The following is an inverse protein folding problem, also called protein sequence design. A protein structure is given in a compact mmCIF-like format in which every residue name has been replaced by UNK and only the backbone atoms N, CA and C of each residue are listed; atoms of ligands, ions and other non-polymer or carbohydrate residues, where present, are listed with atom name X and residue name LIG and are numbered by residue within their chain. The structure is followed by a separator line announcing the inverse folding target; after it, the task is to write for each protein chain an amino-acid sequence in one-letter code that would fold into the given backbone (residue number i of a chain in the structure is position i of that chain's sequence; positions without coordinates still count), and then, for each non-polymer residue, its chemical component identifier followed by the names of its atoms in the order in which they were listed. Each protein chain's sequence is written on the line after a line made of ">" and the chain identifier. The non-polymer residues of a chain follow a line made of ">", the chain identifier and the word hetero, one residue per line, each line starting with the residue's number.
data_IF_246436372759
#
_entry.id   IF_246436372759
#
_cell.length_a   1.000
_cell.length_b   1.000
_cell.length_c   1.000
_cell.angle_alpha   90.00
_cell.angle_beta   90.00
_cell.angle_gamma   90.00
#
_symmetry.space_group_name_H-M   'P 1'
#
loop_
_entity.id
_entity.type
_entity.pdbx_description
1 polymer ?
#
# COMPACT_ATOMS: atom_id res chain seq x y z
N UNK A 1 -8.21 -40.14 -12.29
CA UNK A 1 -6.79 -39.64 -11.31
C UNK A 1 -6.96 -38.05 -11.73
N UNK A 2 -6.26 -37.07 -10.75
CA UNK A 2 -5.92 -35.90 -11.05
C UNK A 2 -5.51 -35.18 -9.43
N UNK A 3 -4.26 -35.86 -9.42
CA UNK A 3 -3.66 -35.85 -8.33
C UNK A 3 -2.58 -34.54 -8.69
N UNK A 4 -2.87 -33.15 -8.71
CA UNK A 4 -1.86 -32.27 -9.22
C UNK A 4 -2.86 -30.60 -8.83
N UNK A 5 -3.01 -30.25 -7.19
CA UNK A 5 -3.42 -29.04 -7.07
C UNK A 5 -3.40 -28.58 -4.76
N UNK A 6 -2.53 -29.40 -4.81
CA UNK A 6 -2.71 -29.05 -2.94
C UNK A 6 -1.63 -28.79 -2.02
N UNK A 7 -0.45 -28.04 -3.25
CA UNK A 7 0.80 -27.56 -2.54
C UNK A 7 0.34 -26.14 -1.53
N UNK A 8 -0.43 -25.90 -1.38
CA UNK A 8 -1.17 -24.85 0.06
C UNK A 8 -1.46 -25.67 0.60
N UNK A 9 -0.33 -26.71 1.40
CA UNK A 9 -0.54 -27.71 2.38
C UNK A 9 -1.44 -27.29 3.87
N UNK A 10 -1.89 -27.74 4.76
CA UNK A 10 -2.79 -27.41 6.06
C UNK A 10 -1.77 -27.05 6.80
N UNK A 11 -0.38 -27.50 6.97
CA UNK A 11 0.70 -26.96 7.03
C UNK A 11 1.22 -25.62 6.78
N UNK A 12 0.77 -25.19 6.34
CA UNK A 12 0.39 -23.25 5.99
C UNK A 12 -0.08 -22.83 7.26
N UNK A 13 -1.06 -23.27 7.47
CA UNK A 13 -2.29 -22.54 8.71
C UNK A 13 -2.19 -23.00 9.87
N UNK A 14 -1.98 -24.37 10.24
CA UNK A 14 -1.14 -24.77 11.28
C UNK A 14 0.38 -24.24 12.38
N UNK A 15 1.08 -23.45 10.99
CA UNK A 15 2.38 -22.88 11.32
C UNK A 15 1.80 -21.32 11.68
N UNK A 16 1.08 -20.75 11.77
CA UNK A 16 0.58 -19.52 11.02
C UNK A 16 -0.44 -19.48 12.00
N UNK A 17 -1.22 -20.08 13.09
CA UNK A 17 -2.19 -20.48 13.91
C UNK A 17 -1.63 -19.78 15.29
N UNK A 18 -0.56 -19.83 15.12
CA UNK A 18 0.57 -19.42 16.35
C UNK A 18 0.54 -17.83 16.28
N UNK A 19 0.33 -16.73 15.71
CA UNK A 19 0.56 -15.87 15.16
C UNK A 19 -0.01 -15.17 14.58
N UNK A 20 -1.39 -14.90 15.65
CA UNK A 20 -3.31 -14.07 15.51
C UNK A 20 -3.60 -14.09 14.09
N UNK A 21 -3.76 -15.39 13.52
CA UNK A 21 -4.70 -14.99 11.87
C UNK A 21 -6.17 -16.06 12.42
N UNK A 22 -7.38 -15.67 11.93
CA UNK A 22 -8.16 -16.05 11.53
C UNK A 22 -7.87 -17.25 10.61
N UNK A 23 -7.80 -18.63 10.53
CA UNK A 23 -7.44 -19.23 9.51
C UNK A 23 -8.80 -19.56 8.33
N UNK A 24 -9.70 -19.71 9.39
CA UNK A 24 -10.87 -19.90 8.46
C UNK A 24 -11.23 -19.01 7.35
N UNK A 25 -10.86 -17.50 7.70
CA UNK A 25 -11.51 -16.21 6.09
C UNK A 25 -10.82 -16.83 5.49
N UNK A 26 -9.20 -17.03 5.51
CA UNK A 26 -8.44 -17.28 4.08
C UNK A 26 -9.05 -18.79 3.74
N UNK A 27 -9.12 -19.70 4.59
CA UNK A 27 -9.49 -21.30 3.87
C UNK A 27 -10.88 -21.09 2.99
N UNK A 28 -11.74 -20.42 3.18
CA UNK A 28 -13.58 -20.08 2.54
C UNK A 28 -13.16 -19.43 1.74
N UNK A 29 -12.04 -18.90 1.06
CA UNK A 29 -12.24 -18.01 -0.36
C UNK A 29 -11.74 -19.04 -1.97
N UNK A 30 -13.03 -19.10 -2.57
CA UNK A 30 -12.81 -19.78 -3.78
C UNK A 30 -11.30 -19.92 -3.96
N UNK A 31 -10.47 -18.86 -4.53
CA UNK A 31 -9.62 -18.85 -5.55
C UNK A 31 -7.82 -18.91 -4.71
N UNK A 32 -7.27 -19.60 -5.51
CA UNK A 32 -5.75 -19.46 -4.80
C UNK A 32 -5.29 -17.95 -4.25
N UNK A 33 -6.02 -17.08 -6.08
CA UNK A 33 -5.68 -15.84 -5.56
C UNK A 33 -6.23 -14.60 -4.91
N UNK A 34 -7.85 -15.03 -4.10
CA UNK A 34 -7.92 -14.80 -3.31
C UNK A 34 -7.59 -14.57 -1.49
N UNK A 35 -7.36 -15.88 -1.95
CA UNK A 35 -6.29 -17.10 -0.69
C UNK A 35 -5.11 -15.98 -0.26
N UNK A 36 -4.49 -15.94 -1.07
CA UNK A 36 -3.09 -15.24 -1.05
C UNK A 36 -3.11 -13.55 -0.78
N UNK A 37 -4.29 -12.92 -1.52
CA UNK A 37 -4.83 -11.41 -1.05
C UNK A 37 -4.84 -11.53 0.57
N UNK A 38 -6.08 -12.02 1.12
CA UNK A 38 -6.24 -12.22 2.37
C UNK A 38 -5.38 -12.37 3.05
N UNK A 39 -4.64 -13.56 3.04
CA UNK A 39 -3.52 -13.73 3.46
C UNK A 39 -2.37 -12.60 3.71
N UNK A 40 -1.80 -12.04 2.61
CA UNK A 40 -1.28 -10.61 2.11
C UNK A 40 -1.80 -9.60 3.48
N UNK A 41 -2.90 -9.23 3.21
CA UNK A 41 -3.90 -8.36 3.83
C UNK A 41 -3.70 -8.10 5.74
N UNK A 42 -4.01 -9.57 6.27
CA UNK A 42 -4.08 -9.74 7.30
C UNK A 42 -2.45 -10.17 7.73
N UNK A 43 -1.35 -10.24 7.49
CA UNK A 43 -0.01 -10.14 7.57
C UNK A 43 0.18 -9.02 8.12
N UNK A 44 0.40 -7.51 6.92
CA UNK A 44 0.27 -6.85 6.88
C UNK A 44 -0.24 -6.23 8.08
N UNK A 45 -1.12 -6.73 9.10
CA UNK A 45 -2.26 -6.05 9.79
C UNK A 45 -1.45 -6.53 11.45
N UNK A 46 -0.82 -7.74 11.38
CA UNK A 46 -0.84 -8.35 12.84
C UNK A 46 0.99 -8.95 12.84
N UNK A 47 1.28 -9.03 11.97
CA UNK A 47 2.82 -9.38 11.72
C UNK A 47 3.84 -7.83 12.29
N UNK A 48 4.61 -7.82 13.06
CA UNK A 48 5.65 -7.02 13.54
C UNK A 48 7.12 -7.20 12.40
N UNK A 49 7.52 -8.39 11.74
CA UNK A 49 8.11 -8.25 10.54
C UNK A 49 7.62 -9.09 9.82
N UNK A 50 9.26 -9.28 8.65
CA UNK A 50 8.98 -10.29 7.26
C UNK A 50 9.51 -11.46 7.82
N UNK A 51 10.39 -11.97 8.97
CA UNK A 51 11.00 -12.98 9.03
C UNK A 51 10.55 -14.10 9.15
N UNK A 52 8.75 -14.10 9.89
CA UNK A 52 8.48 -15.63 10.18
C UNK A 52 7.63 -16.31 8.46
N UNK A 53 7.66 -15.23 7.67
CA UNK A 53 6.88 -15.28 6.15
C UNK A 53 8.57 -15.86 5.24
N UNK A 54 9.70 -14.86 5.33
CA UNK A 54 10.92 -15.48 4.87
C UNK A 54 11.06 -16.96 5.43
N UNK A 55 11.10 -17.27 6.56
CA UNK A 55 11.98 -18.43 7.08
C UNK A 55 10.68 -19.65 6.63
N UNK A 56 9.21 -19.26 6.87
CA UNK A 56 8.26 -20.39 5.75
C UNK A 56 8.36 -20.52 4.59
N UNK A 57 8.70 -19.38 3.43
CA UNK A 57 9.04 -19.93 2.26
C UNK A 57 10.45 -20.46 1.97
N UNK A 58 11.70 -20.45 2.77
CA UNK A 58 12.93 -21.37 2.54
C UNK A 58 12.25 -22.92 3.09
N UNK A 59 11.31 -22.97 4.52
CA UNK A 59 11.26 -24.11 4.61
C UNK A 59 10.05 -25.15 3.95
N UNK A 60 9.31 -24.41 3.11
CA UNK A 60 8.62 -25.18 2.38
C UNK A 60 9.31 -25.17 0.52
N UNK A 61 10.36 -25.25 0.63
CA UNK A 61 10.95 -24.96 -0.70
C UNK A 61 10.37 -24.05 -1.81
N UNK A 62 10.60 -22.88 -1.15
CA UNK A 62 10.31 -21.43 -1.90
C UNK A 62 11.19 -20.67 -1.89
N UNK A 63 12.65 -21.09 -1.99
CA UNK A 63 13.56 -19.80 -1.59
C UNK A 63 13.76 -18.67 -2.30
N UNK A 64 13.00 -18.59 -3.34
CA UNK A 64 13.44 -17.43 -4.44
C UNK A 64 12.57 -16.57 -3.73
N UNK A 65 11.52 -16.59 -3.21
CA UNK A 65 10.21 -15.81 -2.86
C UNK A 65 10.85 -15.02 -1.50
N UNK A 66 11.91 -16.53 -0.66
CA UNK A 66 12.77 -15.75 0.78
C UNK A 66 13.07 -15.00 -0.09
N UNK A 67 14.20 -14.75 -1.12
CA UNK A 67 15.52 -13.96 -1.39
C UNK A 67 15.06 -12.62 -1.87
N UNK A 68 14.01 -12.29 -2.55
CA UNK A 68 13.32 -11.25 -2.93
C UNK A 68 12.27 -10.47 -1.60
N UNK A 69 11.74 -11.03 -0.48
CA UNK A 69 11.58 -10.50 0.24
C UNK A 69 12.83 -10.11 1.46
N UNK A 70 13.75 -10.57 1.90
CA UNK A 70 14.86 -10.36 1.81
C UNK A 70 16.08 -9.33 1.69
N UNK A 71 15.96 -8.89 0.31
CA UNK A 71 16.16 -7.63 -0.49
C UNK A 71 15.24 -6.11 0.53
N UNK A 72 16.59 -5.02 0.70
CA UNK A 72 16.17 -4.14 1.28
C UNK A 72 14.85 -3.62 0.16
N UNK A 73 13.84 -3.13 0.35
CA UNK A 73 12.73 -2.54 -0.50
C UNK A 73 13.00 -0.90 -0.64
N UNK A 74 14.18 -0.91 -1.25
CA UNK A 74 14.31 0.65 -1.84
C UNK A 74 12.80 1.12 -2.21
N UNK A 75 11.74 1.95 -1.38
CA UNK A 75 10.61 2.51 -1.57
C UNK A 75 11.28 3.44 -3.04
N UNK A 76 10.53 2.90 -4.50
CA UNK A 76 10.87 3.88 -5.57
C UNK A 76 9.53 4.67 -5.26
N UNK A 77 9.97 5.86 -4.95
CA UNK A 77 9.11 7.12 -5.32
C UNK A 77 8.24 7.51 -6.69
N UNK A 78 7.45 6.25 -6.76
CA UNK A 78 6.41 6.56 -7.69
C UNK A 78 5.52 7.70 -7.60
N UNK A 79 5.56 8.68 -8.03
CA UNK A 79 4.43 9.51 -7.61
C UNK A 79 3.26 8.75 -8.04
N UNK A 80 2.07 9.05 -7.14
CA UNK A 80 0.65 8.56 -7.18
C UNK A 80 -0.02 9.25 -7.98
N UNK A 81 0.01 10.06 -8.95
CA UNK A 81 -0.03 10.81 -9.88
C UNK A 81 0.96 11.84 -10.31
N UNK A 82 0.49 11.38 -12.19
CA UNK A 82 1.03 11.85 -13.05
C UNK A 82 0.59 13.69 -13.11
N UNK A 83 1.36 14.48 -13.21
CA UNK A 83 1.11 15.73 -13.73
C UNK A 83 0.06 15.82 -14.53
N UNK A 84 -0.52 15.20 -15.59
CA UNK A 84 -1.71 15.29 -15.92
C UNK A 84 -2.85 14.42 -15.32
N UNK A 85 -2.76 13.54 -14.83
CA UNK A 85 -3.95 13.56 -13.49
C UNK A 85 -3.86 14.77 -12.16
N UNK A 86 -2.76 14.75 -11.93
CA UNK A 86 -3.02 16.32 -11.13
C UNK A 86 -3.51 17.50 -11.67
N UNK A 87 -3.49 17.78 -13.02
CA UNK A 87 -4.23 18.97 -13.60
C UNK A 87 -5.87 19.02 -13.67
N UNK A 88 -5.85 17.43 -14.57
CA UNK A 88 -7.29 17.00 -14.80
C UNK A 88 -7.98 16.89 -13.56
N UNK A 89 -7.72 16.84 -12.28
CA UNK A 89 -8.26 17.01 -11.12
C UNK A 89 -8.05 17.91 -10.79
N UNK A 90 -7.73 18.95 -10.50
CA UNK A 90 -7.56 20.30 -10.36
C UNK A 90 -8.34 21.33 -10.96
N UNK A 91 -8.12 20.72 -12.11
CA UNK A 91 -9.42 21.57 -13.33
C UNK A 91 -11.26 20.81 -13.61
N UNK A 92 -10.87 20.09 -13.69
CA UNK A 92 -12.48 19.44 -13.45
C UNK A 92 -12.94 18.89 -12.54
N UNK A 93 -12.27 18.28 -11.66
CA UNK A 93 -13.01 17.89 -10.11
C UNK A 93 -13.08 19.33 -9.74
N UNK A 94 -12.11 19.76 -9.03
CA UNK A 94 -11.50 21.03 -8.71
C UNK A 94 -12.41 22.14 -8.69
N UNK A 95 -12.99 22.48 -9.80
CA UNK A 95 -13.42 23.29 -10.83
C UNK A 95 -12.19 24.45 -10.68
N UNK A 96 -10.86 24.48 -10.66
CA UNK A 96 -9.86 25.55 -10.95
C UNK A 96 -10.03 26.02 -12.22
N UNK A 97 -10.34 27.18 -12.48
CA UNK A 97 -10.54 27.88 -13.45
C UNK A 97 -9.02 27.96 -14.44
N UNK A 98 -8.77 27.54 -15.91
CA UNK A 98 -7.45 27.70 -16.36
C UNK A 98 -7.12 28.96 -16.71
N UNK A 99 -6.13 29.32 -16.71
CA UNK A 99 -5.23 30.44 -16.93
C UNK A 99 -5.65 31.14 -17.71
N UNK A 100 -6.30 32.28 -17.84
CA UNK A 100 -6.74 33.20 -18.87
C UNK A 100 -5.52 33.39 -19.55
N UNK A 101 -6.24 34.03 -20.99
CA UNK A 101 -4.72 34.34 -22.27
C UNK A 101 -4.24 35.22 -22.00
N UNK A 102 -4.69 36.75 -21.38
CA UNK A 102 -4.25 37.57 -20.95
C UNK A 102 -3.38 37.82 -19.53
N UNK A 103 -2.74 36.49 -19.22
CA UNK A 103 -2.53 36.11 -17.64
C UNK A 103 -1.27 37.41 -17.18
N UNK A 104 -1.15 37.79 -16.53
CA UNK A 104 0.38 38.92 -15.82
C UNK A 104 0.53 38.00 -14.76
N UNK A 105 1.48 37.77 -14.76
CA UNK A 105 1.88 37.07 -13.55
C UNK A 105 2.29 37.82 -12.55
N UNK A 106 1.92 37.37 -10.93
CA UNK A 106 1.95 38.17 -9.60
C UNK A 106 2.80 37.25 -9.06
N UNK A 107 4.23 37.17 -8.90
CA UNK A 107 5.32 36.27 -8.61
C UNK A 107 5.05 36.40 -7.20
N UNK A 108 5.26 37.54 -6.42
CA UNK A 108 5.07 37.76 -5.18
C UNK A 108 4.36 37.36 -4.48
N UNK A 109 2.70 37.95 -4.98
CA UNK A 109 1.61 37.34 -4.10
C UNK A 109 1.47 35.92 -4.24
N UNK A 110 1.99 34.89 -5.26
CA UNK A 110 1.93 33.81 -5.41
C UNK A 110 2.65 33.10 -4.59
N UNK A 111 3.97 34.13 -4.12
CA UNK A 111 5.10 32.94 -3.33
C UNK A 111 4.47 33.05 -2.00
N UNK A 112 3.99 34.42 -1.67
CA UNK A 112 3.28 34.40 -0.47
C UNK A 112 2.09 33.91 -0.05
N UNK A 113 0.77 33.63 -1.13
CA UNK A 113 0.01 32.58 -1.23
C UNK A 113 0.41 30.67 -0.66
N UNK A 114 1.64 30.70 -1.97
CA UNK A 114 1.89 29.21 -1.47
C UNK A 114 2.33 29.28 -0.13
N UNK A 115 3.32 29.71 0.30
CA UNK A 115 3.78 29.69 2.10
C UNK A 115 2.53 29.55 2.88
N UNK A 116 1.87 30.41 2.70
CA UNK A 116 0.63 30.48 3.79
C UNK A 116 -0.32 29.24 3.19
N UNK A 117 -0.87 28.39 2.07
CA UNK A 117 -1.11 27.75 2.28
C UNK A 117 -0.49 25.46 2.42
N UNK A 118 0.98 26.07 2.56
CA UNK A 118 1.81 24.90 2.82
C UNK A 118 1.87 25.33 4.64
N UNK A 119 2.04 26.26 4.84
CA UNK A 119 1.76 26.59 6.54
C UNK A 119 0.87 25.81 6.74
N UNK A 120 -0.74 26.96 6.45
CA UNK A 120 -2.25 25.43 6.96
C UNK A 120 -1.98 24.33 6.47
N UNK A 121 -1.52 23.98 5.38
CA UNK A 121 -1.78 22.41 5.45
C UNK A 121 -0.93 21.29 6.44
N UNK A 122 0.44 22.29 6.52
CA UNK A 122 1.02 21.56 7.51
C UNK A 122 0.65 21.39 8.99
N UNK A 123 -0.25 22.75 9.31
CA UNK A 123 -1.01 22.51 10.66
C UNK A 123 -2.26 21.97 10.95
N UNK A 124 -3.12 21.45 9.85
CA UNK A 124 -4.01 20.64 9.45
C UNK A 124 -3.19 19.58 9.69
N UNK A 125 -2.12 18.55 9.05
CA UNK A 125 -1.73 17.49 9.61
C UNK A 125 -1.46 16.80 10.77
N UNK A 126 -1.69 18.12 11.84
CA UNK A 126 -1.53 17.85 13.41
C UNK A 126 -2.62 17.32 13.75
N UNK A 127 -3.59 17.43 13.49
CA UNK A 127 -5.00 17.41 14.16
C UNK A 127 -5.84 15.80 13.88
N UNK A 128 -5.44 14.98 12.53
CA UNK A 128 -5.37 13.98 12.44
C UNK A 128 -5.04 12.29 13.02
N UNK A 129 -4.33 13.07 14.21
CA UNK A 129 -3.30 12.10 14.95
C UNK A 129 -3.69 11.66 16.28
N UNK A 130 -5.53 12.84 16.78
CA UNK A 130 -5.89 12.84 18.06
C UNK A 130 -7.51 11.99 17.86
N UNK A 131 -7.91 11.01 17.45
CA UNK A 131 -8.46 10.33 17.41
C UNK A 131 -8.13 8.56 17.32
N UNK A 132 -8.15 7.89 18.80
CA UNK A 132 -7.84 6.63 19.29
C UNK A 132 -9.16 6.79 20.15
#
# INVERSE_FOLDING_TARGET
>A
MDAGNSHFSRSFAVHLSTFFFQPSHIFFQPSHILRVSEFIRQYRRFADDLSPLISYFEKYGQPHLAEILSKSYVHEERPLLTDRQINFRLSVEGNVPHRLYNYVERRELIRDLEEVLIRLASLGRRFVKYEK
#
